data_IF_020982911672
#
_entry.id   IF_020982911672
#
_cell.length_a   1.000
_cell.length_b   1.000
_cell.length_c   1.000
_cell.angle_alpha   90.00
_cell.angle_beta   90.00
_cell.angle_gamma   90.00
#
_symmetry.space_group_name_H-M   'P 1'
#
loop_
_entity.id
_entity.type
_entity.pdbx_description
1 polymer ?
#
# COMPACT_ATOMS: atom_id res chain seq x y z
N UNK A 1 -28.18 -14.13 7.82
CA UNK A 1 -28.55 -13.88 6.91
C UNK A 1 -27.85 -13.19 5.36
N UNK A 2 -27.01 -13.66 4.87
CA UNK A 2 -26.39 -13.13 3.45
C UNK A 2 -27.46 -12.48 3.09
N UNK A 3 -26.83 -11.20 2.24
CA UNK A 3 -27.96 -10.48 1.26
C UNK A 3 -26.41 -9.91 0.40
N UNK A 4 -27.33 -9.53 -0.39
CA UNK A 4 -26.19 -9.41 -1.95
C UNK A 4 -26.90 -7.70 -1.94
N UNK A 5 -25.67 -6.98 -2.11
CA UNK A 5 -25.87 -5.42 -1.99
C UNK A 5 -25.64 -4.77 -3.50
N UNK A 6 -25.90 -4.46 -3.93
CA UNK A 6 -25.76 -3.36 -5.13
C UNK A 6 -25.92 -1.92 -5.14
N UNK A 7 -25.06 -0.98 -5.72
CA UNK A 7 -25.25 0.25 -5.90
C UNK A 7 -25.87 0.68 -7.49
N UNK A 8 -27.07 1.86 -7.64
CA UNK A 8 -27.05 1.24 -8.54
C UNK A 8 -26.89 2.89 -9.28
N UNK A 9 -26.35 3.70 -10.03
CA UNK A 9 -26.17 4.75 -10.88
C UNK A 9 -26.44 5.34 -12.15
N UNK A 10 -27.18 6.10 -12.53
CA UNK A 10 -27.93 7.35 -13.33
C UNK A 10 -26.26 8.15 -14.00
N UNK A 11 -26.61 8.04 -15.46
CA UNK A 11 -26.05 8.48 -15.49
C UNK A 11 -26.42 10.43 -16.38
N UNK A 12 -27.70 10.14 -16.00
CA UNK A 12 -28.76 11.67 -16.09
C UNK A 12 -28.98 12.19 -14.52
N UNK A 13 -28.63 11.92 -13.46
CA UNK A 13 -29.09 12.50 -12.16
C UNK A 13 -27.89 12.37 -10.94
N UNK A 14 -26.87 12.82 -10.66
CA UNK A 14 -26.21 13.26 -9.50
C UNK A 14 -26.88 12.12 -8.19
N UNK A 15 -27.16 10.90 -8.37
CA UNK A 15 -27.56 9.92 -6.98
C UNK A 15 -27.35 8.00 -6.87
N UNK A 16 -27.92 7.56 -6.35
CA UNK A 16 -27.80 6.08 -5.36
C UNK A 16 -28.82 5.79 -5.45
N UNK A 17 -29.13 4.61 -6.27
CA UNK A 17 -30.22 3.94 -4.96
C UNK A 17 -29.31 2.88 -4.95
N UNK A 18 -28.89 1.86 -3.44
CA UNK A 18 -28.46 0.68 -2.94
C UNK A 18 -29.85 0.12 -2.45
N UNK A 19 -29.71 -0.96 -3.34
CA UNK A 19 -30.58 -2.27 -3.05
C UNK A 19 -29.87 -3.60 -2.50
N UNK A 20 -30.31 -4.08 -1.78
CA UNK A 20 -30.46 -5.43 -0.91
C UNK A 20 -31.03 -6.38 -1.33
N UNK A 21 -30.93 -7.89 -1.54
CA UNK A 21 -31.49 -8.53 -1.85
C UNK A 21 -31.16 -9.54 -1.13
N UNK A 22 -32.11 -10.52 -0.75
CA UNK A 22 -31.88 -11.65 -0.05
C UNK A 22 -31.10 -12.71 -1.04
N UNK A 23 -30.31 -13.90 0.02
CA UNK A 23 -30.28 -15.17 -1.05
C UNK A 23 -31.46 -15.96 -1.77
N UNK A 24 -32.37 -15.68 -1.70
CA UNK A 24 -33.46 -15.94 -2.45
C UNK A 24 -33.45 -15.30 -3.34
N UNK A 25 -33.06 -13.96 -3.62
CA UNK A 25 -33.13 -13.18 -4.52
C UNK A 25 -34.05 -11.80 -4.61
N UNK A 26 -34.99 -12.41 -3.65
CA UNK A 26 -35.88 -11.29 -3.89
C UNK A 26 -35.42 -9.98 -2.80
N UNK A 27 -36.06 -8.68 -3.07
CA UNK A 27 -35.52 -7.43 -2.68
C UNK A 27 -35.85 -7.37 -1.15
N UNK A 28 -35.12 -7.03 -0.61
CA UNK A 28 -35.43 -7.46 0.64
C UNK A 28 -35.69 -5.17 0.87
N UNK A 29 -34.73 -4.38 0.74
CA UNK A 29 -34.48 -3.14 0.71
C UNK A 29 -34.23 -2.49 -0.48
N UNK A 30 -34.60 -0.76 -0.47
CA UNK A 30 -34.00 0.08 -1.08
C UNK A 30 -33.87 1.21 -0.17
N UNK A 31 -32.44 1.71 -0.58
CA UNK A 31 -32.44 3.15 -0.17
C UNK A 31 -31.67 3.79 -1.25
N UNK A 32 -32.48 5.10 -1.52
CA UNK A 32 -32.61 6.61 -2.65
C UNK A 32 -32.31 7.45 -2.05
N UNK A 33 -31.45 8.04 -2.75
CA UNK A 33 -30.86 9.46 -3.14
C UNK A 33 -31.03 10.10 -4.17
N UNK A 34 -31.63 10.68 -4.62
CA UNK A 34 -31.55 11.20 -5.46
C UNK A 34 -31.38 12.61 -6.19
N UNK A 35 -30.41 13.52 -6.88
CA UNK A 35 -30.85 15.09 -7.13
C UNK A 35 -30.67 15.21 -8.83
N UNK A 36 -31.62 15.73 -9.50
CA UNK A 36 -31.12 16.36 -10.74
C UNK A 36 -31.15 17.52 -10.83
N UNK A 37 -29.48 18.24 -11.64
CA UNK A 37 -29.28 19.29 -11.47
C UNK A 37 -29.67 20.37 -9.96
N UNK A 38 -28.73 19.46 -9.26
CA UNK A 38 -29.29 20.12 -7.37
C UNK A 38 -30.45 19.81 -6.85
N UNK A 39 -31.84 19.59 -7.62
CA UNK A 39 -32.93 19.54 -6.51
C UNK A 39 -33.01 18.07 -6.71
N UNK A 40 -33.77 17.92 -5.89
CA UNK A 40 -34.72 16.68 -5.35
C UNK A 40 -35.70 16.29 -6.30
N UNK A 41 -35.66 14.95 -6.19
CA UNK A 41 -37.08 14.06 -7.68
C UNK A 41 -38.61 14.81 -6.88
N UNK A 42 -39.24 15.03 -7.95
CA UNK A 42 -41.06 14.90 -7.55
C UNK A 42 -41.36 14.19 -7.86
N UNK A 43 -42.52 13.81 -7.16
CA UNK A 43 -43.29 12.83 -6.98
C UNK A 43 -43.22 12.09 -8.30
N UNK A 44 -43.58 12.43 -9.56
CA UNK A 44 -43.69 11.26 -10.69
C UNK A 44 -42.34 10.91 -11.18
N UNK A 45 -41.35 11.84 -10.88
CA UNK A 45 -40.46 11.83 -11.27
C UNK A 45 -39.16 9.89 -10.15
N UNK A 46 -39.92 10.04 -9.16
CA UNK A 46 -39.42 9.41 -8.20
C UNK A 46 -40.05 7.96 -8.60
N UNK A 47 -41.70 8.28 -8.88
CA UNK A 47 -42.78 7.14 -9.30
C UNK A 47 -41.39 6.34 -10.29
N UNK A 48 -41.79 6.88 -11.95
CA UNK A 48 -40.70 7.04 -13.03
C UNK A 48 -39.58 5.96 -12.47
N UNK A 49 -38.88 6.19 -11.88
CA UNK A 49 -37.13 5.88 -11.38
C UNK A 49 -37.89 4.06 -10.66
N UNK A 50 -38.58 4.31 -9.45
CA UNK A 50 -38.90 3.27 -8.85
C UNK A 50 -39.36 2.03 -10.00
N UNK A 51 -40.03 2.79 -10.75
CA UNK A 51 -40.70 1.54 -11.40
C UNK A 51 -39.47 1.06 -12.39
N UNK A 52 -38.39 1.16 -12.59
CA UNK A 52 -37.78 0.95 -13.69
C UNK A 52 -36.36 -0.07 -12.66
N UNK A 53 -36.18 0.24 -11.09
CA UNK A 53 -35.23 -0.13 -10.57
C UNK A 53 -35.62 -1.93 -10.70
N UNK A 54 -34.72 -3.23 -10.95
CA UNK A 54 -34.58 -4.30 -10.81
C UNK A 54 -34.97 -4.66 -9.51
N UNK A 55 -35.77 -5.31 -9.71
CA UNK A 55 -36.71 -6.16 -8.26
C UNK A 55 -35.96 -7.41 -8.19
N UNK A 56 -35.86 -7.92 -9.10
CA UNK A 56 -34.68 -9.61 -8.69
C UNK A 56 -33.55 -9.23 -9.05
N UNK A 57 -32.93 -10.51 -8.93
CA UNK A 57 -31.12 -11.10 -8.57
C UNK A 57 -31.24 -10.63 -10.62
N UNK A 58 -31.94 -11.35 -10.98
CA UNK A 58 -31.59 -11.81 -12.71
C UNK A 58 -31.64 -10.38 -13.24
N UNK A 59 -33.13 -9.47 -12.53
CA UNK A 59 -33.24 -8.20 -13.76
C UNK A 59 -31.95 -7.38 -13.36
N UNK A 60 -31.11 -7.18 -11.75
CA UNK A 60 -29.89 -6.88 -11.83
C UNK A 60 -28.76 -7.32 -12.67
N UNK A 61 -28.46 -8.52 -12.95
CA UNK A 61 -27.33 -8.68 -14.18
C UNK A 61 -27.64 -8.71 -15.85
N UNK A 62 -29.04 -8.55 -15.55
CA UNK A 62 -29.90 -7.90 -17.68
C UNK A 62 -29.46 -6.06 -17.32
N UNK A 63 -29.43 -5.62 -16.49
CA UNK A 63 -30.34 -3.82 -16.53
C UNK A 63 -28.67 -3.06 -17.28
N UNK A 64 -29.53 -2.93 -18.16
CA UNK A 64 -28.65 -1.66 -19.29
C UNK A 64 -28.91 -0.07 -18.92
N UNK A 65 -29.71 -0.12 -18.05
CA UNK A 65 -30.22 1.38 -18.02
C UNK A 65 -29.57 2.28 -17.01
N UNK A 66 -29.26 1.39 -15.82
CA UNK A 66 -28.19 1.67 -14.62
C UNK A 66 -26.73 1.24 -14.78
N UNK A 67 -26.17 1.83 -14.75
CA UNK A 67 -24.48 1.69 -13.59
C UNK A 67 -24.64 0.87 -12.98
N UNK A 68 -24.53 -0.67 -12.57
CA UNK A 68 -24.33 -1.24 -11.38
C UNK A 68 -23.06 -1.87 -10.84
N UNK A 69 -22.71 -1.55 -9.60
CA UNK A 69 -21.83 -1.85 -9.06
C UNK A 69 -21.68 -3.39 -7.70
N UNK A 70 -21.74 -4.11 -7.48
CA UNK A 70 -21.75 -4.83 -6.30
C UNK A 70 -20.98 -4.53 -5.26
N UNK A 71 -21.70 -3.87 -4.61
CA UNK A 71 -21.38 -3.40 -3.14
C UNK A 71 -20.80 -4.95 -2.32
N UNK A 72 -19.70 -5.06 -1.79
CA UNK A 72 -18.72 -5.90 -1.33
C UNK A 72 -19.86 -6.07 -0.02
N UNK A 73 -20.53 -7.18 0.74
CA UNK A 73 -21.00 -7.53 1.59
C UNK A 73 -20.11 -6.98 2.77
N UNK A 74 -20.98 -6.72 4.03
CA UNK A 74 -20.17 -6.54 5.01
C UNK A 74 -19.68 -7.16 5.80
N UNK A 75 -19.26 -8.40 5.10
CA UNK A 75 -18.29 -9.45 5.60
C UNK A 75 -17.26 -10.19 4.91
N UNK A 76 -17.43 -9.23 3.32
CA UNK A 76 -15.95 -9.76 2.84
C UNK A 76 -14.79 -8.66 3.38
N UNK A 77 -14.33 -9.69 4.13
CA UNK A 77 -13.16 -9.65 4.70
C UNK A 77 -12.20 -8.19 3.87
N UNK A 78 -12.12 -7.23 4.95
CA UNK A 78 -11.42 -6.03 4.16
C UNK A 78 -10.09 -6.82 4.15
N UNK A 79 -9.21 -6.09 2.77
CA UNK A 79 -7.82 -6.88 2.94
C UNK A 79 -7.33 -6.33 3.24
N UNK A 80 -7.15 -6.14 4.92
CA UNK A 80 -6.14 -5.76 5.96
C UNK A 80 -5.11 -5.72 5.49
N UNK A 81 -4.53 -6.85 5.22
CA UNK A 81 -3.18 -7.27 5.05
C UNK A 81 -2.35 -6.57 4.14
N UNK A 82 -3.16 -6.05 2.73
CA UNK A 82 -2.77 -5.65 1.97
C UNK A 82 -3.21 -3.77 2.19
N UNK A 83 -4.01 -3.64 2.51
CA UNK A 83 -4.06 -1.93 3.21
C UNK A 83 -2.99 -2.13 4.31
N UNK A 84 -2.70 -2.87 5.16
CA UNK A 84 -1.40 -3.16 6.33
C UNK A 84 0.04 -2.75 5.41
N UNK A 85 0.11 -3.32 4.63
CA UNK A 85 1.27 -3.77 3.91
C UNK A 85 1.56 -2.03 3.31
N UNK A 86 0.42 -1.63 2.43
CA UNK A 86 0.75 -0.08 1.92
C UNK A 86 0.60 0.84 2.75
N UNK A 87 0.09 0.87 3.99
CA UNK A 87 0.49 1.78 5.06
C UNK A 87 2.01 1.73 5.69
N UNK A 88 2.41 0.40 5.84
CA UNK A 88 3.66 0.17 6.33
C UNK A 88 4.81 0.36 5.26
N UNK A 89 4.84 0.26 3.79
CA UNK A 89 5.22 0.89 2.48
C UNK A 89 5.68 2.15 2.58
N UNK A 90 4.16 2.98 2.56
CA UNK A 90 4.00 4.44 2.79
C UNK A 90 4.86 4.99 4.17
N UNK A 91 4.77 4.46 5.11
CA UNK A 91 5.24 4.95 6.60
C UNK A 91 7.34 4.72 6.26
N UNK A 92 7.64 3.38 6.03
CA UNK A 92 8.93 3.11 6.11
C UNK A 92 9.49 4.81 4.92
N UNK A 93 8.73 4.47 4.00
CA UNK A 93 9.50 5.45 2.72
C UNK A 93 9.21 6.46 3.04
N UNK A 94 8.39 7.23 3.91
CA UNK A 94 8.18 8.45 4.32
C UNK A 94 9.14 8.67 5.11
N UNK A 95 9.33 7.86 6.26
CA UNK A 95 10.75 8.05 7.20
C UNK A 95 12.06 8.01 6.20
N UNK A 96 12.33 7.18 4.90
CA UNK A 96 13.99 7.08 4.42
C UNK A 96 13.97 8.51 4.32
N UNK A 97 13.26 8.64 3.28
CA UNK A 97 13.21 9.42 2.77
C UNK A 97 12.54 11.38 2.73
N UNK A 98 11.87 11.27 3.89
CA UNK A 98 11.78 12.48 3.83
C UNK A 98 10.32 12.29 2.67
N UNK A 99 9.66 12.04 2.02
CA UNK A 99 8.92 12.02 0.97
C UNK A 99 7.48 10.87 1.11
N UNK A 100 6.37 11.78 0.41
CA UNK A 100 5.54 11.00 0.61
C UNK A 100 5.32 10.35 -0.86
N UNK A 101 5.00 8.52 -0.28
CA UNK A 101 5.03 7.75 -1.75
C UNK A 101 3.60 7.66 -1.99
N UNK A 102 3.55 7.89 -3.40
CA UNK A 102 2.25 7.76 -3.72
C UNK A 102 1.80 6.71 -4.80
N UNK A 103 1.49 5.72 -4.30
CA UNK A 103 1.56 4.27 -5.13
C UNK A 103 0.61 4.52 -5.83
N UNK A 104 0.47 3.89 -7.08
CA UNK A 104 -0.31 3.61 -8.35
C UNK A 104 -1.19 2.03 -8.19
N UNK A 105 -2.54 1.76 -8.67
CA UNK A 105 -3.38 1.17 -8.40
C UNK A 105 -2.45 0.00 -8.61
N UNK A 106 -1.84 -0.33 -9.98
CA UNK A 106 -0.65 -1.24 -10.30
C UNK A 106 -0.03 -1.89 -9.16
N UNK A 107 0.76 -1.11 -8.33
CA UNK A 107 1.45 -1.44 -7.54
C UNK A 107 1.13 -2.01 -5.76
N UNK A 108 -0.35 -1.01 -6.05
CA UNK A 108 -1.35 -1.97 -5.17
C UNK A 108 -1.81 -3.52 -5.10
N UNK A 109 -1.50 -3.77 -6.46
CA UNK A 109 -2.34 -5.14 -7.42
C UNK A 109 -0.99 -5.87 -6.78
N UNK A 110 0.33 -5.58 -7.36
CA UNK A 110 1.82 -6.31 -6.79
C UNK A 110 2.01 -6.78 -5.53
N UNK A 111 1.59 -5.37 -4.19
CA UNK A 111 1.96 -5.82 -3.05
C UNK A 111 0.92 -6.77 -2.48
N UNK A 112 -0.70 -6.80 -3.10
CA UNK A 112 -1.42 -7.73 -2.88
C UNK A 112 -1.12 -9.32 -3.01
N UNK A 113 -0.40 -9.66 -4.34
CA UNK A 113 0.39 -10.74 -4.45
C UNK A 113 1.65 -10.91 -3.72
N UNK A 114 2.09 -10.65 -3.27
CA UNK A 114 3.59 -10.96 -2.42
C UNK A 114 3.54 -10.70 -1.11
N UNK A 115 4.00 -12.04 -0.39
CA UNK A 115 4.00 -12.08 1.14
C UNK A 115 5.69 -11.48 1.97
N UNK A 116 4.91 -10.01 2.00
CA UNK A 116 6.42 -9.05 2.49
C UNK A 116 6.03 -8.81 4.12
N UNK A 117 6.85 -8.88 4.49
CA UNK A 117 7.19 -8.70 6.27
C UNK A 117 7.60 -7.23 6.51
N UNK A 118 7.71 -6.58 7.25
CA UNK A 118 7.70 -5.07 7.63
C UNK A 118 9.15 -4.98 7.45
N UNK A 119 10.12 -5.73 7.84
CA UNK A 119 11.31 -6.08 8.12
C UNK A 119 11.91 -6.11 6.76
N UNK A 120 11.38 -7.31 5.83
CA UNK A 120 11.76 -6.94 4.37
C UNK A 120 11.60 -5.79 3.45
N UNK A 121 10.28 -4.97 4.02
CA UNK A 121 10.38 -3.52 3.48
C UNK A 121 11.14 -3.27 4.01
N UNK A 122 11.77 -2.56 5.15
CA UNK A 122 13.04 -1.67 5.54
C UNK A 122 14.06 -2.42 5.03
N UNK A 123 14.32 -3.33 5.30
CA UNK A 123 15.56 -4.27 4.51
C UNK A 123 15.81 -3.67 2.73
N UNK A 124 14.72 -3.44 2.15
CA UNK A 124 14.75 -3.04 0.98
C UNK A 124 15.14 -1.36 0.57
N UNK A 125 14.60 -1.22 1.78
CA UNK A 125 14.67 0.60 1.74
C UNK A 125 16.16 1.03 2.03
N UNK A 126 16.74 0.25 2.76
CA UNK A 126 17.59 0.68 3.20
C UNK A 126 19.42 0.16 2.16
N UNK A 127 18.63 -1.18 1.56
CA UNK A 127 19.93 -1.78 0.97
C UNK A 127 20.88 -0.63 0.15
N UNK A 128 22.16 -0.85 -0.39
CA UNK A 128 22.49 -0.09 -1.06
C UNK A 128 22.48 -0.96 -2.39
N UNK A 129 22.65 -2.47 -2.66
CA UNK A 129 22.75 -3.36 -3.64
C UNK A 129 22.30 -2.62 -5.03
N UNK A 130 23.11 -3.00 -5.86
CA UNK A 130 23.34 -2.25 -7.39
C UNK A 130 21.61 -2.35 -7.91
N UNK A 131 21.05 -3.70 -7.86
CA UNK A 131 19.79 -3.93 -8.22
C UNK A 131 18.67 -3.52 -8.02
N UNK A 132 18.62 -2.70 -6.28
CA UNK A 132 18.01 -2.40 -5.57
C UNK A 132 17.83 -0.67 -5.63
N UNK A 133 18.07 0.05 -6.49
CA UNK A 133 18.67 1.61 -6.36
C UNK A 133 17.25 2.21 -6.78
N UNK A 134 16.04 1.43 -7.62
CA UNK A 134 15.17 2.53 -7.74
C UNK A 134 13.94 2.73 -6.42
N UNK A 135 14.11 1.89 -5.34
CA UNK A 135 13.28 2.53 -4.29
C UNK A 135 11.92 1.86 -4.49
N UNK A 136 11.76 1.60 -5.45
CA UNK A 136 9.97 1.46 -5.93
C UNK A 136 9.02 0.30 -5.67
N UNK A 137 7.79 -0.08 -5.10
CA UNK A 137 7.09 -1.07 -5.01
C UNK A 137 7.25 -2.11 -5.91
N UNK A 138 7.64 -1.82 -8.01
CA UNK A 138 7.06 -2.50 -8.77
C UNK A 138 8.89 -3.54 -8.84
N UNK A 139 9.90 -2.24 -8.64
CA UNK A 139 10.94 -3.33 -8.13
C UNK A 139 11.20 -4.23 -7.01
N UNK A 140 10.61 -3.71 -5.77
CA UNK A 140 10.59 -4.60 -4.64
C UNK A 140 9.95 -5.70 -4.60
N UNK A 141 8.93 -6.09 -5.78
CA UNK A 141 7.69 -7.00 -6.02
C UNK A 141 8.84 -8.28 -6.74
N UNK A 142 9.64 -7.96 -7.03
CA UNK A 142 10.43 -8.70 -8.44
C UNK A 142 10.80 -10.06 -7.33
N UNK A 143 10.52 -11.21 -7.91
CA UNK A 143 11.15 -12.28 -6.84
C UNK A 143 12.94 -12.61 -6.67
N UNK A 144 13.75 -11.83 -7.91
CA UNK A 144 15.06 -12.26 -7.79
C UNK A 144 15.70 -10.95 -6.30
N UNK A 145 14.81 -10.17 -6.07
CA UNK A 145 14.52 -8.94 -4.89
C UNK A 145 14.26 -9.43 -3.63
N UNK A 146 13.05 -10.06 -3.98
CA UNK A 146 12.77 -10.26 -2.46
C UNK A 146 13.93 -11.76 -1.66
N UNK A 147 14.10 -12.16 -2.76
CA UNK A 147 15.32 -13.45 -2.44
C UNK A 147 16.59 -13.26 -2.03
N UNK A 148 17.33 -11.93 -2.77
CA UNK A 148 18.03 -11.27 -2.29
C UNK A 148 18.21 -10.41 -0.32
N UNK A 149 17.09 -9.80 -0.85
CA UNK A 149 16.80 -9.14 0.69
C UNK A 149 16.43 -10.29 1.91
N UNK A 150 15.68 -11.23 1.80
CA UNK A 150 15.93 -12.61 2.70
C UNK A 150 17.21 -13.03 2.79
N UNK A 151 17.93 -13.06 1.77
CA UNK A 151 19.50 -13.64 2.30
C UNK A 151 20.24 -12.78 2.86
N UNK A 152 19.97 -11.33 2.37
CA UNK A 152 21.06 -10.31 3.07
C UNK A 152 20.57 -10.49 4.84
N UNK A 153 19.17 -10.73 4.84
CA UNK A 153 18.54 -10.67 6.61
C UNK A 153 19.30 -11.91 7.46
N UNK A 154 18.84 -13.37 6.58
CA UNK A 154 19.40 -14.46 6.88
C UNK A 154 20.77 -14.23 7.17
N UNK A 155 21.72 -13.24 6.59
CA UNK A 155 23.20 -13.40 6.90
C UNK A 155 23.54 -12.53 7.51
N UNK A 156 22.52 -11.60 8.68
CA UNK A 156 22.78 -10.67 9.77
C UNK A 156 23.03 -9.21 9.15
N UNK A 157 23.22 -8.65 7.95
CA UNK A 157 23.87 -8.08 7.04
C UNK A 157 22.22 -6.96 7.87
N UNK A 158 22.69 -5.91 8.70
CA UNK A 158 21.83 -5.26 9.42
C UNK A 158 21.57 -3.75 8.57
N UNK A 159 20.39 -4.16 7.54
CA UNK A 159 19.88 -3.08 6.98
C UNK A 159 20.07 -1.46 7.43
N UNK A 160 19.98 -1.58 9.05
CA UNK A 160 20.45 -0.50 9.62
C UNK A 160 21.55 -0.18 9.77
N UNK A 161 22.72 0.30 8.57
CA UNK A 161 23.87 0.38 9.37
C UNK A 161 24.07 2.13 9.21
N UNK A 162 23.96 2.46 10.83
CA UNK A 162 23.65 3.82 11.38
C UNK A 162 24.77 4.84 10.62
N UNK A 163 26.20 3.82 10.22
CA UNK A 163 27.45 4.53 9.67
C UNK A 163 27.90 4.92 8.15
N UNK A 164 28.09 6.04 8.15
CA UNK A 164 28.44 6.65 6.98
C UNK A 164 29.40 5.65 5.84
N UNK A 165 29.60 5.26 4.78
CA UNK A 165 30.26 4.37 4.38
C UNK A 165 31.63 5.29 3.76
N UNK A 166 31.64 6.68 4.33
CA UNK A 166 33.46 7.13 4.62
C UNK A 166 33.57 7.47 6.12
N UNK A 167 35.14 7.90 6.05
CA UNK A 167 35.46 8.25 7.28
C UNK A 167 34.67 9.78 7.27
N UNK A 168 34.01 10.62 8.15
CA UNK A 168 33.95 11.62 8.52
C UNK A 168 34.01 12.31 10.16
N UNK A 169 35.27 12.81 10.17
CA UNK A 169 35.47 13.53 11.54
C UNK A 169 34.57 14.34 12.85
N UNK A 170 33.53 14.97 11.85
CA UNK A 170 32.33 15.48 12.43
C UNK A 170 31.49 14.67 13.13
N UNK A 171 31.27 13.11 11.83
CA UNK A 171 30.27 12.20 12.54
C UNK A 171 31.13 11.13 13.40
N UNK A 172 32.07 11.22 13.43
CA UNK A 172 32.99 10.10 14.54
C UNK A 172 33.04 11.01 15.88
N UNK A 173 33.06 12.15 15.79
CA UNK A 173 32.94 12.86 17.05
C UNK A 173 32.09 12.90 17.92
N UNK A 174 30.38 12.98 17.03
CA UNK A 174 29.20 12.80 17.61
C UNK A 174 29.01 11.37 18.22
N UNK A 175 29.46 10.36 17.99
CA UNK A 175 29.75 9.22 18.33
C UNK A 175 30.14 8.62 19.79
N UNK A 176 28.87 8.12 20.50
CA UNK A 176 29.40 7.24 21.52
C UNK A 176 30.56 6.63 21.80
N UNK A 177 31.41 6.10 22.75
CA UNK A 177 32.51 5.30 23.14
C UNK A 177 32.47 3.94 22.16
N UNK A 178 30.76 3.57 22.71
CA UNK A 178 30.67 2.02 22.43
C UNK A 178 30.56 2.34 20.63
N UNK A 179 29.86 2.92 20.29
CA UNK A 179 29.41 2.78 19.08
C UNK A 179 30.20 3.51 18.01
N UNK A 180 31.65 3.90 18.40
CA UNK A 180 33.14 3.82 17.54
C UNK A 180 33.72 3.11 17.60
N UNK A 181 33.34 1.53 18.47
CA UNK A 181 34.24 0.89 17.94
C UNK A 181 33.59 0.04 16.80
N UNK A 182 32.19 0.22 16.22
CA UNK A 182 31.67 -0.63 15.29
C UNK A 182 31.33 0.58 14.46
N UNK A 183 31.78 1.57 14.40
CA UNK A 183 32.07 2.45 13.01
C UNK A 183 33.47 2.36 12.91
N UNK A 184 34.47 2.34 13.07
CA UNK A 184 36.03 1.57 12.61
C UNK A 184 35.73 0.07 12.31
N UNK A 185 34.77 -0.65 13.02
CA UNK A 185 34.53 -2.13 12.53
C UNK A 185 34.09 -1.76 10.88
N UNK A 186 33.36 -0.83 10.84
CA UNK A 186 32.44 -0.84 9.28
C UNK A 186 33.12 -0.16 8.59
N UNK A 187 34.06 0.59 8.63
CA UNK A 187 35.27 1.68 7.83
C UNK A 187 36.14 0.32 7.42
N UNK A 188 37.03 -0.53 8.50
CA UNK A 188 37.75 -1.58 7.96
C UNK A 188 36.55 -2.92 7.12
N UNK A 189 35.79 -2.64 7.61
CA UNK A 189 35.07 -3.74 6.37
C UNK A 189 34.82 -3.08 4.67
N UNK A 190 34.92 -1.86 4.39
CA UNK A 190 34.97 -1.01 3.68
C UNK A 190 36.76 -1.03 2.85
N UNK A 191 37.15 -1.24 3.74
CA UNK A 191 38.47 -1.31 3.49
C UNK A 191 39.60 -0.51 3.64
N UNK A 192 38.81 0.31 4.57
CA UNK A 192 39.58 1.83 5.29
C UNK A 192 40.38 1.08 6.49
N UNK A 193 41.88 1.54 5.82
CA UNK A 193 43.06 1.47 7.32
C UNK A 193 43.58 2.42 7.60
N UNK A 194 43.49 2.60 9.20
CA UNK A 194 43.95 3.96 9.63
C UNK A 194 45.60 3.47 9.43
N UNK A 195 46.38 4.43 8.77
CA UNK A 195 47.66 4.96 8.50
C UNK A 195 47.64 5.44 9.81
N UNK A 196 48.74 4.04 10.55
CA UNK A 196 49.20 5.03 12.11
C UNK A 196 50.59 5.53 11.11
N UNK A 197 50.35 6.66 11.21
CA UNK A 197 51.95 7.57 11.28
C UNK A 197 52.53 7.82 11.87
N UNK A 198 53.80 6.36 12.47
CA UNK A 198 54.74 6.18 13.39
C UNK A 198 55.67 7.63 14.02
N UNK A 199 54.82 8.37 14.29
CA UNK A 199 55.09 9.81 14.44
C UNK A 199 57.33 9.70 14.32
N UNK A 200 57.65 10.33 12.96
CA UNK A 200 58.62 10.57 13.14
C UNK A 200 59.33 11.82 13.76
N UNK A 201 59.32 11.97 15.56
CA UNK A 201 59.86 12.46 16.05
C UNK A 201 61.22 13.30 15.86
N UNK A 202 61.19 14.23 14.70
CA UNK A 202 62.65 15.03 14.77
C UNK A 202 62.15 16.70 14.32
#
# INVERSE_FOLDING_TARGET
>A
MKRHKFEFKTSKSTGRAVMEFRETGELYSISVTFKHKGKYFNKDQMKALLSTLPITLSEVANNTRFKVKKLADPKEDLDTTTAKKVATWTKLYKNKFQVAYKMTPKEIGQLKGIQATSEEIEAYLNSSEWNMKAKTVTEFCRGEVLNTIRRLIAQGVSTNNRFLDYYDASFESELKMSEMKEYWKHLRSLGFRVVMDSGKKK
#
